data_IF_558068688017
#
_entry.id   IF_558068688017
#
_cell.length_a   1.000
_cell.length_b   1.000
_cell.length_c   1.000
_cell.angle_alpha   90.00
_cell.angle_beta   90.00
_cell.angle_gamma   90.00
#
_symmetry.space_group_name_H-M   'P 1'
#
loop_
_entity.id
_entity.type
_entity.pdbx_description
1 polymer ?
#
# COMPACT_ATOMS: atom_id res chain seq x y z
N UNK A 1 10.13 -4.87 24.92
CA UNK A 1 10.59 -6.43 24.00
C UNK A 1 11.56 -5.87 23.14
N UNK A 2 13.19 -6.61 23.15
CA UNK A 2 14.25 -6.90 22.62
C UNK A 2 13.56 -5.97 20.98
N UNK A 3 14.27 -4.99 20.33
CA UNK A 3 13.92 -4.96 19.43
C UNK A 3 14.29 -5.62 18.34
N UNK A 4 12.63 -5.75 17.73
CA UNK A 4 12.67 -6.81 16.39
C UNK A 4 13.91 -7.20 15.91
N UNK A 5 13.82 -7.81 14.99
CA UNK A 5 15.06 -7.92 13.83
C UNK A 5 14.32 -8.13 12.60
N UNK A 6 14.87 -7.32 11.47
CA UNK A 6 14.80 -8.14 10.59
C UNK A 6 14.28 -9.09 9.65
N UNK A 7 13.27 -9.42 9.12
CA UNK A 7 13.34 -11.21 8.64
C UNK A 7 14.56 -11.25 7.68
N UNK A 8 14.99 -12.25 7.63
CA UNK A 8 16.07 -12.78 6.76
C UNK A 8 15.88 -14.55 6.91
N UNK A 9 16.56 -15.32 5.45
CA UNK A 9 16.84 -16.44 5.67
C UNK A 9 15.46 -17.40 6.36
N UNK A 10 15.79 -18.35 6.52
CA UNK A 10 14.64 -19.02 7.30
C UNK A 10 13.27 -18.62 8.09
N UNK A 11 13.37 -17.25 8.52
CA UNK A 11 12.55 -16.93 9.07
C UNK A 11 11.18 -16.14 8.41
N UNK A 12 12.15 -15.95 6.83
CA UNK A 12 10.93 -15.42 5.56
C UNK A 12 10.10 -15.92 5.56
N UNK A 13 9.80 -17.79 5.19
CA UNK A 13 9.22 -19.00 4.89
C UNK A 13 8.38 -19.09 6.61
N UNK A 14 9.28 -19.49 7.71
CA UNK A 14 8.53 -19.32 8.64
C UNK A 14 7.36 -18.52 8.99
N UNK A 15 7.28 -17.03 8.72
CA UNK A 15 6.75 -15.61 9.08
C UNK A 15 5.63 -15.93 7.70
N UNK A 16 5.62 -16.05 6.36
CA UNK A 16 5.08 -16.25 5.39
C UNK A 16 3.93 -17.32 5.73
N UNK A 17 4.41 -18.11 6.18
CA UNK A 17 3.04 -19.81 6.48
C UNK A 17 2.16 -18.87 7.72
N UNK A 18 2.82 -18.70 9.03
CA UNK A 18 1.75 -17.80 10.12
C UNK A 18 0.89 -16.84 9.76
N UNK A 19 1.50 -16.16 9.06
CA UNK A 19 0.47 -15.05 7.93
C UNK A 19 -0.43 -15.94 7.45
N UNK A 20 0.11 -16.66 6.32
CA UNK A 20 -1.14 -17.41 5.21
C UNK A 20 -1.98 -18.23 6.61
N UNK A 21 -1.84 -18.84 7.69
CA UNK A 21 -2.34 -19.32 8.18
C UNK A 21 -3.42 -18.40 8.74
N UNK A 22 -3.21 -17.42 9.63
CA UNK A 22 -4.13 -16.57 10.01
C UNK A 22 -4.78 -15.72 8.97
N UNK A 23 -4.21 -15.31 7.90
CA UNK A 23 -5.38 -14.71 6.92
C UNK A 23 -6.75 -15.82 6.44
N UNK A 24 -5.81 -16.60 5.88
CA UNK A 24 -6.96 -18.14 5.83
C UNK A 24 -8.28 -18.24 6.89
N UNK A 25 -7.57 -18.39 8.41
CA UNK A 25 -8.73 -19.12 9.09
C UNK A 25 -9.23 -17.07 9.08
N UNK A 26 -9.17 -16.07 8.70
CA UNK A 26 -10.39 -14.98 9.85
C UNK A 26 -10.67 -14.21 8.05
N UNK A 27 -10.68 -14.76 7.09
CA UNK A 27 -11.19 -13.95 6.23
C UNK A 27 -12.42 -13.62 6.00
N UNK A 28 -13.67 -14.26 6.70
CA UNK A 28 -14.80 -13.66 6.66
C UNK A 28 -15.22 -12.47 7.77
N UNK A 29 -13.99 -12.15 8.69
CA UNK A 29 -13.57 -10.75 9.45
C UNK A 29 -13.21 -9.77 8.71
N UNK A 30 -12.30 -10.16 7.53
CA UNK A 30 -11.63 -9.18 7.07
C UNK A 30 -11.60 -8.82 5.03
N UNK A 31 -12.35 -9.90 5.02
CA UNK A 31 -12.90 -9.37 3.10
C UNK A 31 -14.33 -8.57 3.31
N UNK A 32 -15.30 -9.00 3.89
CA UNK A 32 -16.49 -8.09 3.43
C UNK A 32 -16.52 -6.74 3.82
N UNK A 33 -16.57 -6.16 2.78
CA UNK A 33 -16.82 -4.40 3.16
C UNK A 33 -17.92 -3.45 3.95
N UNK A 34 -17.85 -3.31 5.34
CA UNK A 34 -19.20 -2.19 5.55
C UNK A 34 -19.92 -1.55 4.80
N UNK A 35 -19.08 -0.63 4.03
CA UNK A 35 -19.57 -0.14 3.16
C UNK A 35 -20.54 -0.34 2.31
N UNK A 36 -20.89 -1.88 1.87
CA UNK A 36 -21.42 -2.31 0.73
C UNK A 36 -22.75 -3.11 1.53
N UNK A 37 -22.61 -3.22 3.19
CA UNK A 37 -23.26 -4.31 3.64
C UNK A 37 -24.49 -3.58 4.75
N UNK A 38 -25.42 -3.70 4.83
CA UNK A 38 -26.03 -3.17 5.92
C UNK A 38 -25.93 -4.43 7.24
N UNK A 39 -25.72 -5.36 6.82
CA UNK A 39 -25.73 -6.25 7.98
C UNK A 39 -24.05 -7.16 7.51
N UNK A 40 -22.92 -7.22 8.47
CA UNK A 40 -21.85 -8.30 8.06
C UNK A 40 -22.05 -9.79 7.94
N UNK A 41 -21.84 -10.65 7.08
CA UNK A 41 -22.08 -12.15 7.27
C UNK A 41 -21.34 -12.37 8.79
N UNK A 42 -20.35 -12.25 9.35
CA UNK A 42 -19.88 -12.49 10.85
C UNK A 42 -20.33 -11.73 12.09
N UNK A 43 -21.61 -10.81 12.00
CA UNK A 43 -21.90 -10.58 12.98
C UNK A 43 -22.61 -11.33 14.07
N UNK A 44 -23.45 -12.13 13.05
CA UNK A 44 -24.03 -13.29 13.36
C UNK A 44 -23.50 -14.19 14.56
N UNK A 45 -21.65 -14.45 14.81
CA UNK A 45 -21.02 -15.23 14.57
C UNK A 45 -20.44 -14.34 15.86
N UNK A 46 -20.57 -13.11 15.93
CA UNK A 46 -19.95 -12.21 16.88
C UNK A 46 -20.77 -11.17 17.43
N UNK A 47 -21.65 -11.57 17.80
CA UNK A 47 -23.20 -10.40 18.23
C UNK A 47 -23.02 -9.84 19.36
N UNK A 48 -22.01 -10.04 20.33
CA UNK A 48 -21.62 -9.07 20.93
C UNK A 48 -20.32 -7.87 20.80
N UNK A 49 -19.30 -8.11 19.86
CA UNK A 49 -18.71 -7.44 19.48
C UNK A 49 -19.39 -6.47 18.13
N UNK A 50 -19.97 -6.86 17.30
CA UNK A 50 -21.20 -6.10 16.20
C UNK A 50 -21.75 -4.85 16.96
N UNK A 51 -22.80 -5.28 18.32
CA UNK A 51 -23.33 -4.69 19.16
C UNK A 51 -22.92 -3.67 19.68
N UNK A 52 -21.75 -3.90 19.99
CA UNK A 52 -20.32 -3.05 20.74
C UNK A 52 -20.06 -1.82 19.62
N UNK A 53 -19.17 -2.30 18.67
CA UNK A 53 -18.76 -1.47 17.24
C UNK A 53 -19.94 -0.77 16.48
N UNK A 54 -21.15 -0.87 16.70
CA UNK A 54 -22.90 -0.06 16.08
C UNK A 54 -22.78 1.38 16.96
N UNK A 55 -22.72 0.73 18.43
CA UNK A 55 -23.07 1.80 19.20
C UNK A 55 -22.20 2.87 19.47
N UNK A 56 -20.67 2.84 18.55
CA UNK A 56 -19.81 3.82 18.55
C UNK A 56 -19.62 5.01 17.66
N UNK A 57 -19.66 6.41 18.36
CA UNK A 57 -19.28 7.17 17.41
C UNK A 57 -18.71 7.29 16.00
N UNK A 58 -18.97 7.99 15.74
CA UNK A 58 -17.49 8.29 14.05
C UNK A 58 -16.24 8.70 15.08
N UNK A 59 -16.60 9.62 15.59
CA UNK A 59 -15.07 10.33 16.50
C UNK A 59 -14.18 9.06 17.31
N UNK A 60 -15.01 8.13 17.99
CA UNK A 60 -14.28 6.95 18.41
C UNK A 60 -13.98 6.47 17.38
N UNK A 61 -14.59 5.84 16.18
CA UNK A 61 -14.12 5.03 15.34
C UNK A 61 -12.69 6.18 14.51
N UNK A 62 -12.28 7.18 14.63
CA UNK A 62 -11.24 7.92 13.94
C UNK A 62 -10.03 7.80 14.70
N UNK A 63 -10.43 7.87 15.94
CA UNK A 63 -9.25 7.97 16.84
C UNK A 63 -8.64 6.74 17.04
N UNK A 64 -9.83 5.27 16.67
CA UNK A 64 -8.91 4.13 16.46
C UNK A 64 -7.91 3.84 15.05
N UNK A 65 -8.87 4.10 14.17
CA UNK A 65 -8.61 4.12 12.77
C UNK A 65 -6.82 3.32 12.43
N UNK A 66 -5.97 4.36 13.04
CA UNK A 66 -4.37 4.06 12.71
C UNK A 66 -4.08 2.85 13.76
N UNK A 67 -4.86 2.89 15.24
CA UNK A 67 -4.44 2.16 16.18
C UNK A 67 -4.91 1.23 16.65
N UNK A 68 -6.21 0.39 15.63
CA UNK A 68 -6.96 -0.55 16.33
C UNK A 68 -6.35 -1.82 16.82
N UNK A 69 -5.35 -1.92 16.86
CA UNK A 69 -4.71 -2.86 17.92
C UNK A 69 -5.08 -2.46 19.51
N UNK A 70 -4.95 -1.02 19.99
CA UNK A 70 -4.89 -0.81 21.09
C UNK A 70 -6.35 -0.32 21.51
N UNK A 71 -7.23 -0.80 20.98
CA UNK A 71 -8.90 -0.92 21.26
C UNK A 71 -9.35 -1.90 22.03
N UNK A 72 -9.25 -1.35 23.55
CA UNK A 72 -10.12 -2.56 24.21
C UNK A 72 -11.85 -2.74 23.82
N UNK A 73 -11.80 -3.65 22.77
CA UNK A 73 -13.26 -4.45 22.22
C UNK A 73 -13.34 -5.94 22.97
N UNK A 74 -14.50 -6.47 22.75
CA UNK A 74 -15.00 -7.52 23.00
C UNK A 74 -14.04 -8.66 21.93
N UNK A 75 -14.12 -9.82 22.52
CA UNK A 75 -13.93 -11.10 21.80
C UNK A 75 -14.39 -11.12 20.91
N UNK A 76 -14.14 -11.75 19.19
CA UNK A 76 -12.67 -11.82 19.34
C UNK A 76 -11.67 -10.71 18.97
N UNK A 77 -11.93 -9.62 19.29
CA UNK A 77 -10.76 -8.57 18.55
C UNK A 77 -9.56 -8.03 19.30
N UNK A 78 -9.72 -8.43 20.72
CA UNK A 78 -8.34 -8.40 21.06
C UNK A 78 -7.37 -9.89 21.04
N UNK A 79 -7.33 -10.81 20.91
CA UNK A 79 -6.93 -11.85 20.81
C UNK A 79 -6.53 -11.68 19.10
N UNK A 80 -6.94 -11.49 17.82
CA UNK A 80 -7.07 -10.88 16.90
C UNK A 80 -5.95 -9.92 16.48
N UNK A 81 -6.00 -9.11 17.72
CA UNK A 81 -5.18 -7.76 17.72
C UNK A 81 -3.73 -8.33 18.27
N UNK A 82 -3.78 -8.93 19.16
CA UNK A 82 -2.42 -9.44 19.82
C UNK A 82 -1.64 -10.44 18.62
N UNK A 83 -2.41 -11.41 18.20
CA UNK A 83 -2.03 -12.36 16.85
C UNK A 83 -1.62 -11.46 15.96
N UNK A 84 -2.46 -10.11 15.51
CA UNK A 84 -2.04 -9.33 14.33
C UNK A 84 -0.62 -9.03 14.70
N UNK A 85 -0.56 -8.33 15.86
CA UNK A 85 0.99 -7.78 16.51
C UNK A 85 2.06 -8.26 16.03
N UNK A 86 2.23 -9.57 16.54
CA UNK A 86 2.83 -10.67 16.94
C UNK A 86 3.39 -10.61 15.44
N UNK A 87 2.46 -11.08 14.28
CA UNK A 87 2.55 -11.66 12.90
C UNK A 87 3.24 -10.44 12.87
N UNK A 88 3.02 -9.64 12.82
CA UNK A 88 2.97 -8.22 11.71
C UNK A 88 4.82 -7.37 12.82
N UNK A 89 4.88 -8.26 13.39
CA UNK A 89 6.40 -7.64 14.43
C UNK A 89 7.17 -7.24 13.16
N UNK A 90 8.21 -6.76 12.73
CA UNK A 90 9.21 -6.88 11.68
C UNK A 90 10.25 -5.92 12.51
N UNK A 91 11.67 -5.84 12.18
CA UNK A 91 12.85 -4.77 12.65
C UNK A 91 13.22 -3.38 11.64
N UNK A 92 13.97 -2.70 12.62
CA UNK A 92 13.86 -1.79 11.65
C UNK A 92 15.49 -2.65 10.38
N UNK A 93 15.83 -2.02 9.83
CA UNK A 93 17.18 -2.09 8.85
C UNK A 93 17.98 -1.50 9.67
N UNK A 94 19.40 -1.63 9.48
CA UNK A 94 20.29 -1.36 10.17
C UNK A 94 20.79 0.14 9.43
N UNK A 95 20.76 1.31 9.96
CA UNK A 95 21.38 2.54 9.40
C UNK A 95 22.67 2.43 9.04
N UNK A 96 23.05 3.18 8.10
CA UNK A 96 24.38 3.03 7.38
C UNK A 96 24.57 4.92 7.51
N UNK A 97 26.02 5.05 8.01
CA UNK A 97 26.36 6.24 8.02
C UNK A 97 27.05 6.42 6.82
N UNK A 98 25.86 7.08 6.08
CA UNK A 98 26.42 7.44 4.58
C UNK A 98 26.11 9.12 4.77
N UNK A 99 27.49 9.70 3.98
CA UNK A 99 27.58 10.75 3.67
C UNK A 99 25.90 11.23 3.19
N UNK A 100 25.38 12.88 4.05
CA UNK A 100 24.07 13.18 3.81
C UNK A 100 24.00 13.73 2.05
N UNK A 101 23.37 13.39 1.70
CA UNK A 101 22.80 13.76 0.22
C UNK A 101 22.75 15.78 0.59
N UNK A 102 23.69 16.82 -0.32
CA UNK A 102 23.60 18.08 0.42
C UNK A 102 22.21 18.45 -0.17
N UNK A 103 21.79 19.42 1.08
CA UNK A 103 20.14 20.06 1.04
C UNK A 103 20.00 20.30 -0.64
N UNK A 104 21.08 20.99 -1.36
CA UNK A 104 20.43 21.08 -2.86
C UNK A 104 20.11 20.43 -3.63
N UNK A 105 20.30 19.15 -3.35
CA UNK A 105 19.25 17.70 -4.13
C UNK A 105 18.08 17.88 -3.82
N UNK A 106 17.40 18.48 -2.38
CA UNK A 106 15.79 18.39 -1.67
C UNK A 106 15.16 19.12 -2.85
N UNK A 107 15.49 20.33 -3.61
CA UNK A 107 14.68 21.25 -4.47
C UNK A 107 13.70 20.37 -5.51
N UNK A 108 12.78 21.37 -5.23
CA UNK A 108 11.09 20.68 -5.82
C UNK A 108 10.91 19.14 -5.32
N UNK A 109 11.46 18.67 -3.91
CA UNK A 109 11.33 18.03 -3.20
C UNK A 109 9.94 18.47 -1.86
N UNK A 110 8.70 17.60 -2.16
CA UNK A 110 8.48 17.74 -0.75
C UNK A 110 8.89 17.08 0.66
N UNK A 111 9.33 18.08 1.51
CA UNK A 111 9.64 17.95 2.50
C UNK A 111 9.57 15.92 2.97
N UNK A 112 8.21 15.45 3.28
CA UNK A 112 8.07 14.51 3.95
C UNK A 112 8.65 13.26 2.47
N UNK A 113 8.48 13.28 1.20
CA UNK A 113 9.21 12.75 0.18
C UNK A 113 10.82 12.66 0.23
N UNK A 114 11.35 13.88 0.33
CA UNK A 114 12.32 13.88 0.71
C UNK A 114 13.02 13.49 2.12
N UNK A 115 12.42 13.17 3.47
CA UNK A 115 12.63 12.40 4.39
C UNK A 115 12.45 10.88 3.91
N UNK A 116 11.22 10.64 3.37
CA UNK A 116 11.63 9.25 2.58
C UNK A 116 12.73 8.53 2.14
N UNK A 117 13.31 9.39 1.12
CA UNK A 117 14.36 9.40 -0.13
C UNK A 117 15.75 8.99 0.85
N UNK A 118 15.96 10.33 2.26
CA UNK A 118 16.52 10.18 3.26
C UNK A 118 17.05 8.71 3.77
N UNK A 119 15.62 7.93 4.42
CA UNK A 119 15.55 7.01 5.10
C UNK A 119 16.07 6.14 4.33
N UNK A 120 14.93 5.87 3.15
CA UNK A 120 15.34 4.93 2.30
C UNK A 120 16.91 4.18 2.04
N UNK A 121 17.89 5.94 1.86
CA UNK A 121 19.10 5.59 1.81
C UNK A 121 20.16 5.38 2.59
N UNK A 122 19.64 5.33 3.65
CA UNK A 122 20.30 5.10 4.77
C UNK A 122 20.62 3.92 5.23
N UNK A 123 19.50 3.18 4.64
CA UNK A 123 19.38 1.48 4.81
C UNK A 123 19.97 0.69 3.79
N UNK A 124 20.29 1.52 2.88
CA UNK A 124 20.68 0.58 1.89
C UNK A 124 22.13 0.16 1.96
N UNK A 125 22.14 -1.04 2.47
CA UNK A 125 23.51 -1.61 3.34
C UNK A 125 23.99 -3.42 2.04
N UNK A 126 24.69 -3.14 1.30
CA UNK A 126 25.04 -4.25 0.43
C UNK A 126 27.03 -4.89 1.15
N UNK A 127 26.90 -5.94 0.66
CA UNK A 127 28.32 -6.14 0.97
C UNK A 127 29.59 -5.64 0.19
N UNK A 128 28.68 -5.59 -1.48
CA UNK A 128 29.55 -4.78 -2.27
C UNK A 128 29.61 -3.42 -2.56
N UNK A 129 30.06 -2.36 -2.33
CA UNK A 129 29.54 -1.09 -3.09
C UNK A 129 28.96 -1.22 -4.55
N UNK A 130 27.68 -0.56 -4.53
CA UNK A 130 26.67 -0.51 -6.27
C UNK A 130 28.07 -0.01 -7.16
N UNK A 131 27.68 -0.22 -8.23
CA UNK A 131 28.75 0.02 -9.24
C UNK A 131 27.83 0.97 -10.32
N UNK A 132 26.81 0.59 -10.46
CA UNK A 132 25.40 1.69 -11.28
C UNK A 132 23.97 1.85 -10.62
N UNK A 133 23.66 2.84 -9.98
CA UNK A 133 22.27 2.75 -9.94
C UNK A 133 21.22 2.85 -11.10
N UNK A 134 20.32 1.95 -10.67
CA UNK A 134 18.71 1.92 -11.79
C UNK A 134 17.59 2.31 -11.01
N UNK A 135 17.57 3.63 -11.10
CA UNK A 135 15.95 4.61 -10.61
C UNK A 135 14.87 4.17 -11.48
N UNK A 136 14.29 2.96 -10.98
CA UNK A 136 13.20 2.34 -11.62
C UNK A 136 11.68 3.35 -11.53
N UNK A 137 10.71 3.54 -12.35
CA UNK A 137 9.99 3.98 -12.64
C UNK A 137 10.15 6.44 -11.82
N UNK A 138 11.24 6.45 -12.01
CA UNK A 138 12.41 7.54 -11.49
C UNK A 138 11.19 9.19 -11.52
N UNK A 139 10.57 9.43 -11.85
CA UNK A 139 9.85 10.66 -12.01
C UNK A 139 10.83 11.85 -12.18
N UNK A 140 11.53 12.82 -11.54
CA UNK A 140 12.56 13.76 -11.81
C UNK A 140 14.04 12.87 -11.06
N UNK A 141 13.61 11.69 -10.73
CA UNK A 141 14.95 10.75 -10.24
C UNK A 141 15.51 11.56 -8.82
N UNK A 142 14.51 11.91 -8.15
CA UNK A 142 15.10 12.28 -6.84
C UNK A 142 15.97 11.63 -5.94
N UNK A 143 15.27 10.13 -5.94
CA UNK A 143 15.68 8.60 -5.39
C UNK A 143 17.26 8.67 -6.03
N UNK A 144 17.37 8.00 -7.00
CA UNK A 144 18.56 7.88 -7.61
C UNK A 144 19.80 8.52 -7.44
N UNK A 145 19.47 10.09 -7.48
CA UNK A 145 19.89 11.64 -7.38
C UNK A 145 20.58 11.70 -6.26
N UNK A 146 19.59 11.47 -4.94
CA UNK A 146 20.32 11.38 -3.54
C UNK A 146 21.51 10.28 -3.45
N UNK A 147 21.03 8.99 -3.87
CA UNK A 147 22.28 7.97 -4.23
C UNK A 147 23.31 8.51 -4.74
N UNK A 148 23.07 8.57 -6.01
CA UNK A 148 24.66 9.06 -6.83
C UNK A 148 25.78 9.93 -6.86
N UNK A 149 24.93 11.25 -5.53
CA UNK A 149 25.86 12.33 -4.55
C UNK A 149 27.61 11.56 -4.77
N UNK A 150 27.50 10.75 -4.04
CA UNK A 150 29.40 9.96 -4.52
C UNK A 150 29.43 10.24 -5.40
N UNK A 151 29.58 10.15 -6.47
CA UNK A 151 29.84 10.37 -8.17
C UNK A 151 29.72 8.86 -8.57
N UNK A 152 28.71 7.88 -8.00
CA UNK A 152 28.20 6.76 -8.61
C UNK A 152 27.37 6.58 -9.94
N UNK A 153 27.64 6.21 -10.93
CA UNK A 153 26.66 6.58 -12.26
C UNK A 153 25.42 6.04 -11.84
N UNK A 154 24.58 7.29 -12.68
CA UNK A 154 22.43 6.91 -12.61
C UNK A 154 22.16 6.42 -13.61
N UNK A 155 21.42 5.48 -13.94
CA UNK A 155 20.18 5.60 -14.96
C UNK A 155 18.83 5.71 -14.58
N UNK A 156 17.59 6.28 -15.08
CA UNK A 156 16.70 6.66 -14.34
C UNK A 156 16.09 6.31 -15.53
N UNK A 157 14.82 5.22 -15.47
CA UNK A 157 13.64 4.96 -16.08
C UNK A 157 12.49 5.20 -16.02
N UNK A 158 11.81 6.22 -16.69
CA UNK A 158 10.30 6.73 -16.45
C UNK A 158 9.72 6.74 -18.33
N UNK A 159 8.69 6.64 -18.08
CA UNK A 159 7.41 6.84 -18.89
C UNK A 159 7.02 8.53 -19.85
N UNK A 160 7.32 9.11 -18.31
CA UNK A 160 6.68 10.47 -18.91
C UNK A 160 7.53 11.51 -19.65
N UNK A 161 7.81 11.99 -20.86
CA UNK A 161 8.97 12.65 -21.11
C UNK A 161 9.20 14.00 -20.98
N UNK A 162 8.00 14.61 -20.06
CA UNK A 162 8.17 15.96 -19.09
C UNK A 162 8.94 15.72 -18.15
N UNK A 163 8.86 14.50 -17.42
CA UNK A 163 9.68 13.95 -16.08
C UNK A 163 10.83 13.72 -16.53
N UNK A 164 11.07 12.95 -17.71
CA UNK A 164 12.75 12.53 -18.22
C UNK A 164 13.45 14.09 -18.45
N UNK A 165 12.76 14.89 -18.93
CA UNK A 165 13.26 15.82 -19.24
C UNK A 165 14.19 16.84 -18.19
N UNK A 166 12.49 17.27 -17.48
CA UNK A 166 12.98 17.72 -16.14
C UNK A 166 13.92 16.95 -15.12
N UNK A 167 13.78 15.29 -15.36
CA UNK A 167 14.93 15.03 -14.19
C UNK A 167 16.62 15.26 -14.76
N UNK A 168 16.83 15.61 -16.67
CA UNK A 168 18.19 15.54 -16.66
C UNK A 168 18.48 16.52 -16.65
N UNK A 169 17.64 17.56 -16.59
CA UNK A 169 17.82 19.19 -16.47
C UNK A 169 18.13 19.64 -15.05
N UNK A 170 17.95 18.67 -13.85
CA UNK A 170 17.97 19.00 -12.76
C UNK A 170 19.39 17.93 -12.14
N UNK A 171 19.79 16.34 -13.34
CA UNK A 171 21.23 15.81 -12.91
C UNK A 171 22.24 16.98 -13.62
N UNK A 172 21.73 17.47 -14.61
CA UNK A 172 22.84 18.35 -15.42
C UNK A 172 23.36 19.63 -14.43
N UNK A 173 22.69 20.04 -13.79
CA UNK A 173 22.42 21.33 -12.96
C UNK A 173 23.36 21.06 -12.00
N UNK A 174 23.65 19.29 -11.27
CA UNK A 174 24.24 19.01 -10.35
C UNK A 174 25.66 18.17 -10.66
N UNK A 175 26.11 18.24 -11.93
CA UNK A 175 26.89 17.73 -12.73
C UNK A 175 27.12 16.17 -12.12
N UNK A 176 25.75 15.45 -11.96
CA UNK A 176 25.72 14.20 -11.59
C UNK A 176 26.01 13.29 -13.23
N UNK A 177 26.81 12.22 -12.71
CA UNK A 177 26.82 10.89 -14.29
C UNK A 177 25.65 10.47 -14.00
N UNK A 178 24.92 11.14 -15.00
CA UNK A 178 22.94 10.62 -15.01
C UNK A 178 22.23 10.70 -16.26
N UNK A 179 22.30 9.76 -16.56
CA UNK A 179 21.40 9.33 -17.46
C UNK A 179 19.72 9.27 -17.38
N UNK A 180 19.05 10.19 -17.74
CA UNK A 180 17.73 9.81 -18.10
C UNK A 180 16.97 9.52 -19.35
N UNK A 181 16.10 8.29 -19.41
CA UNK A 181 15.79 7.85 -20.64
C UNK A 181 13.98 7.50 -20.17
N UNK A 182 13.02 7.80 -21.48
CA UNK A 182 12.17 7.42 -21.49
C UNK A 182 12.09 5.86 -21.92
N UNK A 183 11.47 5.31 -20.91
CA UNK A 183 11.27 4.01 -20.94
C UNK A 183 9.56 3.37 -20.14
N UNK A 184 8.99 2.78 -20.96
CA UNK A 184 8.05 2.25 -20.70
C UNK A 184 7.92 0.87 -19.76
N UNK A 185 8.60 0.77 -18.53
CA UNK A 185 8.98 -0.16 -17.99
C UNK A 185 7.92 -1.37 -17.68
N UNK A 186 7.29 -1.23 -18.20
CA UNK A 186 6.01 -2.86 -18.80
C UNK A 186 6.66 -3.15 -19.76
N UNK A 187 7.14 -2.45 -20.72
CA UNK A 187 7.78 -2.95 -22.10
C UNK A 187 8.57 -4.20 -22.65
N UNK A 188 8.63 -4.51 -23.39
CA UNK A 188 8.99 -5.79 -23.70
C UNK A 188 10.71 -5.37 -23.55
N UNK A 189 11.10 -4.42 -24.34
CA UNK A 189 12.41 -3.82 -24.34
C UNK A 189 13.07 -3.32 -22.85
N UNK A 190 11.96 -3.07 -22.29
CA UNK A 190 12.44 -3.05 -20.82
C UNK A 190 13.57 -3.54 -19.91
N UNK A 191 13.50 -4.79 -20.73
CA UNK A 191 14.52 -6.06 -20.44
C UNK A 191 16.04 -5.64 -20.63
N UNK A 192 16.54 -4.98 -21.48
CA UNK A 192 17.12 -4.43 -22.47
C UNK A 192 18.15 -2.99 -22.00
N UNK A 193 17.28 -2.89 -20.50
CA UNK A 193 18.05 -1.35 -19.77
C UNK A 193 18.64 -1.87 -18.62
N UNK A 194 18.53 -3.28 -18.18
CA UNK A 194 19.19 -4.02 -17.16
C UNK A 194 20.14 -5.06 -17.66
N UNK A 195 21.26 -4.79 -16.62
CA UNK A 195 22.38 -5.89 -16.92
C UNK A 195 23.08 -6.07 -15.72
N UNK A 196 23.88 -6.91 -15.27
CA UNK A 196 24.37 -7.11 -14.01
C UNK A 196 25.14 -6.52 -12.83
N UNK A 197 25.94 -5.41 -13.78
CA UNK A 197 26.48 -4.48 -12.54
C UNK A 197 25.29 -2.81 -12.21
N UNK A 198 23.44 -3.54 -12.50
CA UNK A 198 22.72 -2.47 -12.68
C UNK A 198 22.33 -3.03 -10.73
N UNK A 199 22.46 -1.68 -9.76
CA UNK A 199 21.66 -1.58 -8.75
C UNK A 199 20.16 -1.14 -8.74
N UNK A 200 19.37 -2.10 -9.11
CA UNK A 200 18.29 -1.31 -9.35
C UNK A 200 17.77 -0.91 -8.19
N UNK A 201 16.42 0.45 -7.78
CA UNK A 201 15.94 0.82 -6.50
C UNK A 201 14.42 1.04 -7.13
N UNK A 202 13.61 0.95 -6.24
CA UNK A 202 12.25 1.82 -6.44
C UNK A 202 11.61 2.06 -5.28
N UNK A 203 11.30 3.09 -4.97
CA UNK A 203 10.79 4.16 -4.18
C UNK A 203 9.24 4.28 -4.93
N UNK A 204 8.14 3.54 -4.60
CA UNK A 204 6.89 3.76 -5.14
C UNK A 204 6.36 3.72 -6.27
N UNK A 205 7.00 2.20 -7.07
CA UNK A 205 6.71 1.51 -7.76
C UNK A 205 6.08 0.62 -7.59
N UNK A 206 4.50 0.93 -7.84
CA UNK A 206 2.87 0.24 -7.90
C UNK A 206 2.36 -0.98 -8.58
N UNK A 207 2.24 -1.89 -7.82
CA UNK A 207 2.10 -2.85 -8.59
C UNK A 207 2.40 -3.76 -9.36
N UNK A 208 2.50 -3.79 -10.75
CA UNK A 208 3.28 -4.63 -11.36
C UNK A 208 4.13 -3.99 -11.92
N UNK A 209 4.28 -2.61 -11.64
CA UNK A 209 5.60 -2.20 -11.71
C UNK A 209 7.11 -2.17 -10.92
N UNK A 210 6.45 -2.58 -9.95
CA UNK A 210 7.94 -3.57 -8.76
C UNK A 210 7.87 -4.80 -9.27
N UNK A 211 6.78 -5.47 -9.51
CA UNK A 211 6.93 -7.30 -9.52
C UNK A 211 7.79 -7.14 -10.86
N UNK A 212 7.22 -6.53 -12.09
CA UNK A 212 8.05 -6.57 -13.15
C UNK A 212 9.75 -6.12 -12.97
N UNK A 213 9.77 -5.08 -11.91
CA UNK A 213 11.73 -4.91 -11.73
C UNK A 213 12.25 -6.27 -11.41
N UNK A 214 11.21 -6.48 -10.33
CA UNK A 214 11.91 -8.05 -10.01
C UNK A 214 11.98 -8.77 -10.43
N UNK A 215 11.61 -9.50 -11.73
CA UNK A 215 11.81 -10.55 -12.42
C UNK A 215 12.80 -9.65 -13.78
N UNK A 216 12.86 -8.52 -13.88
CA UNK A 216 13.87 -8.61 -15.09
C UNK A 216 14.89 -8.08 -14.62
N UNK A 217 15.11 -7.67 -12.92
CA UNK A 217 16.50 -7.61 -12.68
C UNK A 217 17.10 -8.72 -12.18
N UNK A 218 16.38 -10.15 -11.57
CA UNK A 218 16.63 -11.14 -11.93
C UNK A 218 17.37 -11.96 -12.61
N UNK A 219 16.46 -12.11 -13.97
CA UNK A 219 16.56 -12.52 -15.25
C UNK A 219 18.15 -11.82 -15.58
N UNK A 220 18.50 -10.43 -15.27
CA UNK A 220 19.40 -9.83 -15.71
C UNK A 220 20.16 -10.24 -15.34
N UNK A 221 20.46 -10.92 -13.82
CA UNK A 221 21.35 -11.03 -12.78
C UNK A 221 22.00 -9.99 -11.98
N UNK A 222 21.12 -9.42 -12.17
CA UNK A 222 21.31 -7.73 -11.23
C UNK A 222 22.22 -8.38 -9.88
N UNK A 223 23.37 -7.98 -9.44
CA UNK A 223 23.71 -8.64 -8.08
C UNK A 223 22.70 -8.13 -6.78
N UNK A 224 22.13 -6.74 -6.77
CA UNK A 224 21.74 -6.13 -5.80
C UNK A 224 20.39 -5.50 -6.26
N UNK A 225 19.06 -5.30 -5.08
CA UNK A 225 18.23 -4.26 -5.73
C UNK A 225 17.69 -3.94 -4.20
N UNK A 226 17.20 -3.45 -3.99
CA UNK A 226 16.11 -2.35 -3.58
C UNK A 226 14.95 -1.63 -3.44
N UNK A 227 13.73 -2.47 -2.92
CA UNK A 227 12.87 -2.08 -3.47
C UNK A 227 11.75 -1.76 -2.28
N UNK A 228 10.84 -1.25 -2.07
CA UNK A 228 9.90 -0.39 -1.09
C UNK A 228 8.76 -0.54 -1.93
N UNK A 229 7.79 -1.48 -2.06
CA UNK A 229 6.51 -1.64 -2.56
C UNK A 229 5.61 -0.80 -1.76
N UNK A 230 4.53 0.03 -2.55
CA UNK A 230 3.90 0.75 -1.88
C UNK A 230 2.15 0.55 -2.33
N UNK A 231 2.00 0.18 -3.34
CA UNK A 231 0.39 -0.27 -3.74
C UNK A 231 0.56 -1.20 -4.40
N UNK A 232 -0.44 -2.66 -4.05
CA UNK A 232 -0.41 -4.11 -4.42
C UNK A 232 -1.95 -4.14 -5.33
N UNK A 233 -3.09 -3.04 -4.88
CA UNK A 233 -4.05 -3.49 -6.41
C UNK A 233 -3.66 -2.85 -7.61
N UNK A 234 -2.85 -2.50 -7.93
CA UNK A 234 -2.74 -2.02 -9.46
C UNK A 234 -2.03 -2.92 -9.95
N UNK A 235 -2.87 -3.86 -10.05
CA UNK A 235 -2.65 -5.24 -11.07
C UNK A 235 -3.56 -5.40 -12.19
N UNK A 236 -2.32 -5.76 -13.58
CA UNK A 236 -2.97 -5.73 -15.22
C UNK A 236 -4.28 -6.93 -15.04
N UNK A 237 -4.98 -7.43 -13.34
CA UNK A 237 -5.61 -9.02 -13.55
C UNK A 237 -6.87 -8.72 -12.32
N UNK A 238 -7.89 -9.46 -12.38
CA UNK A 238 -8.65 -9.32 -11.22
C UNK A 238 -8.34 -9.63 -10.01
N UNK A 239 -7.53 -10.58 -10.09
CA UNK A 239 -6.86 -11.80 -8.89
C UNK A 239 -5.27 -11.31 -8.51
N UNK A 240 -4.39 -11.78 -7.84
CA UNK A 240 -3.51 -11.24 -7.56
C UNK A 240 -2.94 -12.92 -7.85
N UNK A 241 -1.44 -12.47 -8.94
CA UNK A 241 -0.47 -13.82 -9.32
C UNK A 241 0.60 -13.97 -7.99
N UNK A 242 0.67 -14.87 -7.22
CA UNK A 242 2.11 -14.96 -6.22
C UNK A 242 3.00 -15.34 -7.43
N UNK A 243 4.65 -14.83 -6.46
CA UNK A 243 5.68 -15.04 -7.82
C UNK A 243 6.48 -16.35 -6.77
N UNK A 244 6.16 -16.29 -5.76
CA UNK A 244 7.10 -17.55 -4.63
C UNK A 244 6.21 -18.79 -5.16
N UNK A 245 7.38 -20.16 -4.88
CA UNK A 245 6.37 -21.24 -4.94
C UNK A 245 5.87 -21.61 -3.68
N UNK A 246 6.09 -20.90 -2.54
CA UNK A 246 5.37 -20.79 -1.19
C UNK A 246 4.05 -20.20 -1.65
N UNK A 247 3.62 -19.10 -1.92
CA UNK A 247 2.33 -18.47 -1.99
C UNK A 247 1.98 -19.07 -2.96
N UNK A 248 2.28 -19.53 -4.38
CA UNK A 248 1.78 -20.34 -5.41
C UNK A 248 0.71 -21.29 -5.10
N UNK A 249 1.31 -22.12 -3.96
CA UNK A 249 1.03 -23.16 -3.21
C UNK A 249 -0.05 -22.74 -1.59
N UNK A 250 -0.37 -21.75 -1.57
CA UNK A 250 -1.21 -21.26 -0.43
C UNK A 250 -2.75 -21.43 -1.42
N UNK A 251 -3.99 -21.66 -0.42
CA UNK A 251 -5.07 -21.81 -0.76
C UNK A 251 -5.50 -20.25 -0.91
N UNK A 252 -4.75 -19.22 -0.21
CA UNK A 252 -5.25 -17.65 0.18
C UNK A 252 -5.61 -17.13 -1.46
N UNK A 253 -6.46 -17.08 -2.05
CA UNK A 253 -6.72 -16.44 -3.41
C UNK A 253 -7.08 -14.87 -2.81
N UNK A 254 -6.09 -14.00 -3.48
CA UNK A 254 -6.22 -12.26 -2.89
C UNK A 254 -7.17 -12.05 -4.59
N UNK A 255 -8.47 -11.18 -4.42
CA UNK A 255 -9.00 -10.26 -5.59
C UNK A 255 -7.91 -8.84 -5.59
N UNK A 256 -8.25 -8.61 -6.63
CA UNK A 256 -7.09 -6.82 -6.60
C UNK A 256 -8.25 -6.05 -5.96
N UNK A 257 -9.58 -6.61 -5.53
CA UNK A 257 -9.74 -5.56 -4.21
C UNK A 257 -9.57 -5.85 -2.83
N UNK A 258 -9.25 -7.22 -2.86
CA UNK A 258 -8.25 -7.28 -1.46
C UNK A 258 -7.36 -6.87 -1.23
N UNK A 259 -6.43 -6.69 -1.99
CA UNK A 259 -4.83 -5.52 -2.22
C UNK A 259 -5.29 -4.46 -1.62
N UNK A 260 -6.45 -3.74 -1.70
CA UNK A 260 -7.12 -2.71 -1.03
C UNK A 260 -6.68 -2.55 0.19
N UNK A 261 -6.93 -3.76 1.23
CA UNK A 261 -7.34 -2.94 2.49
C UNK A 261 -5.84 -2.41 2.98
N UNK A 262 -4.20 -3.05 2.53
CA UNK A 262 -3.02 -2.50 3.13
C UNK A 262 -2.95 -1.18 2.48
N UNK A 263 -3.76 -0.88 1.76
CA UNK A 263 -4.01 1.01 1.46
C UNK A 263 -4.65 1.73 2.15
N UNK A 264 -5.88 1.22 2.92
CA UNK A 264 -6.85 2.07 3.20
C UNK A 264 -6.36 2.46 4.81
N UNK A 265 -5.28 2.60 5.33
CA UNK A 265 -4.65 3.66 6.22
C UNK A 265 -4.38 5.03 5.83
N UNK A 266 -4.54 5.85 6.53
CA UNK A 266 -4.57 7.38 6.35
C UNK A 266 -4.09 8.53 7.49
N UNK A 267 -2.50 8.50 7.09
CA UNK A 267 -1.95 9.19 8.41
C UNK A 267 -1.74 10.69 8.32
N UNK A 268 -2.07 11.04 7.42
CA UNK A 268 -1.91 12.54 6.74
C UNK A 268 -2.77 13.50 5.74
N UNK A 269 -4.08 13.12 6.60
CA UNK A 269 -5.48 14.04 5.78
C UNK A 269 -5.43 15.41 6.82
N UNK A 270 -5.46 16.71 6.42
CA UNK A 270 -5.82 17.61 7.06
C UNK A 270 -7.32 17.43 7.71
N UNK A 271 -7.73 18.19 8.39
CA UNK A 271 -9.01 18.14 9.34
C UNK A 271 -10.31 18.33 8.26
N UNK A 272 -9.85 19.67 7.53
CA UNK A 272 -10.49 20.05 6.27
C UNK A 272 -10.62 18.80 5.56
N UNK A 273 -9.76 17.73 5.11
CA UNK A 273 -9.97 16.43 4.04
C UNK A 273 -10.64 15.45 4.49
N UNK A 274 -10.21 15.80 5.81
CA UNK A 274 -11.52 14.32 6.66
C UNK A 274 -12.74 14.79 6.70
N UNK A 275 -13.10 15.91 6.77
CA UNK A 275 -14.28 16.18 7.05
C UNK A 275 -15.31 15.92 5.23
N UNK A 276 -14.37 16.62 4.92
CA UNK A 276 -14.94 16.54 2.88
C UNK A 276 -14.99 15.03 2.75
N UNK A 277 -14.37 14.16 2.87
CA UNK A 277 -14.47 12.84 2.63
C UNK A 277 -15.27 11.89 3.58
N UNK A 278 -16.05 12.60 4.96
CA UNK A 278 -16.68 12.29 5.82
C UNK A 278 -18.02 12.90 5.01
N UNK A 279 -18.45 13.98 4.60
CA UNK A 279 -19.36 14.52 3.81
C UNK A 279 -19.88 13.26 3.10
N UNK A 280 -18.93 13.25 2.28
CA UNK A 280 -18.99 12.27 0.82
C UNK A 280 -19.46 11.08 0.81
N UNK A 281 -18.52 10.76 1.92
CA UNK A 281 -19.22 9.21 2.46
C UNK A 281 -20.23 8.85 3.06
N UNK A 282 -20.84 9.95 3.78
CA UNK A 282 -22.03 10.07 4.19
C UNK A 282 -23.26 10.00 3.39
N UNK A 283 -22.91 10.97 2.20
CA UNK A 283 -24.31 11.32 1.48
C UNK A 283 -24.12 10.04 0.03
N UNK A 284 -23.19 9.44 -0.07
CA UNK A 284 -23.09 8.24 -0.51
C UNK A 284 -23.85 6.66 -0.15
N UNK A 285 -23.73 6.73 1.34
CA UNK A 285 -24.41 6.26 2.07
C UNK A 285 -26.11 6.49 2.15
N UNK A 286 -26.28 7.17 2.38
CA UNK A 286 -27.44 7.88 2.52
C UNK A 286 -28.08 7.15 0.67
N UNK A 287 -27.32 7.84 0.12
CA UNK A 287 -28.09 7.27 -1.39
C UNK A 287 -28.08 5.51 -1.38
N UNK A 288 -27.15 4.90 -0.81
CA UNK A 288 -27.21 3.65 -0.91
C UNK A 288 -28.39 3.08 0.02
N UNK A 289 -28.76 3.95 1.10
CA UNK A 289 -30.08 3.05 1.35
C UNK A 289 -31.77 3.26 0.66
N UNK A 290 -31.23 5.01 -0.04
CA UNK A 290 -32.12 5.13 -1.09
C UNK A 290 -32.37 4.29 -2.30
N UNK A 291 -31.21 3.37 -2.92
CA UNK A 291 -31.15 3.18 -4.30
C UNK A 291 -31.63 1.31 -4.27
N UNK A 292 -31.41 1.15 -2.27
CA UNK A 292 -32.16 -0.22 -2.07
C UNK A 292 -33.35 -0.40 -2.12
N UNK A 293 -34.05 0.60 -1.28
CA UNK A 293 -35.61 1.03 -1.32
C UNK A 293 -36.46 1.15 -2.82
N UNK A 294 -35.84 1.64 -3.83
CA UNK A 294 -36.13 2.18 -4.75
C UNK A 294 -35.93 0.93 -5.93
N UNK A 295 -35.11 0.22 -5.37
CA UNK A 295 -34.99 -1.58 -6.03
C UNK A 295 -35.51 -2.25 -5.79
N UNK A 296 -36.04 -2.29 -4.25
CA UNK A 296 -36.46 -3.50 -3.51
C UNK A 296 -35.20 -4.60 -3.70
N UNK A 297 -33.98 -4.38 -3.70
CA UNK A 297 -33.07 -5.09 -3.38
C UNK A 297 -31.63 -4.93 -2.46
N UNK A 298 -31.71 -5.31 -1.36
CA UNK A 298 -30.55 -5.43 -0.44
C UNK A 298 -29.44 -5.92 -0.88
N UNK A 299 -28.70 -5.02 -2.11
CA UNK A 299 -27.59 -5.21 -2.48
C UNK A 299 -27.36 -4.09 -3.18
N UNK A 300 -25.79 -3.75 -2.88
CA UNK A 300 -24.66 -2.52 -2.85
C UNK A 300 -25.18 -1.86 -4.11
N UNK A 301 -25.17 -1.39 -4.89
CA UNK A 301 -24.69 -0.47 -6.30
C UNK A 301 -23.89 0.15 -6.24
N UNK A 302 -22.49 0.36 -7.07
CA UNK A 302 -21.66 0.76 -6.78
C UNK A 302 -21.45 2.02 -7.41
N UNK A 303 -21.34 3.53 -7.17
CA UNK A 303 -21.42 4.95 -7.49
C UNK A 303 -20.22 5.08 -8.11
N UNK A 304 -19.78 5.70 -9.40
CA UNK A 304 -18.87 6.32 -9.78
C UNK A 304 -18.06 7.25 -8.83
N UNK A 305 -16.61 7.67 -8.80
CA UNK A 305 -15.75 8.74 -8.16
C UNK A 305 -16.49 9.60 -9.09
N UNK A 306 -17.10 10.73 -7.94
CA UNK A 306 -17.78 12.19 -8.19
C UNK A 306 -17.01 13.49 -8.06
N UNK A 307 -17.27 14.21 -8.92
CA UNK A 307 -16.36 15.25 -9.02
C UNK A 307 -16.47 15.94 -7.65
N UNK A 308 -15.94 16.75 -7.18
CA UNK A 308 -16.22 18.03 -5.71
C UNK A 308 -17.32 18.46 -5.67
N UNK A 309 -17.68 18.88 -6.52
CA UNK A 309 -18.97 19.93 -6.58
C UNK A 309 -20.07 19.08 -6.41
N UNK A 310 -20.03 17.83 -6.37
CA UNK A 310 -21.45 17.44 -5.77
C UNK A 310 -21.77 17.51 -4.68
N UNK A 311 -20.76 17.99 -4.06
CA UNK A 311 -20.70 18.12 -2.56
C UNK A 311 -21.43 19.49 -2.29
N UNK A 312 -21.25 20.09 -3.10
CA UNK A 312 -22.12 21.65 -3.27
C UNK A 312 -23.68 21.68 -3.75
N UNK A 313 -24.60 20.18 -4.25
CA UNK A 313 -25.26 19.94 -4.48
C UNK A 313 -25.86 20.25 -2.66
N UNK A 314 -27.62 21.14 -3.24
CA UNK A 314 -28.65 20.02 -2.45
C UNK A 314 -29.11 18.79 -2.25
N UNK A 315 -29.16 18.27 -1.12
CA UNK A 315 -29.32 16.69 -0.57
C UNK A 315 -29.97 16.01 -1.45
N UNK A 316 -31.63 16.59 -1.64
CA UNK A 316 -32.04 16.29 -2.84
C UNK A 316 -32.23 16.10 -3.82
N UNK A 317 -31.46 17.11 -4.54
CA UNK A 317 -30.46 17.12 -5.99
C UNK A 317 -29.93 16.21 -6.40
N UNK A 318 -28.61 16.09 -5.38
CA UNK A 318 -27.79 14.84 -4.95
C UNK A 318 -28.43 13.55 -5.57
N UNK A 319 -29.03 12.96 -4.65
CA UNK A 319 -29.90 11.89 -4.67
C UNK A 319 -30.59 11.56 -5.96
N UNK A 320 -31.49 12.70 -6.31
CA UNK A 320 -32.26 12.36 -7.88
C UNK A 320 -31.28 12.46 -9.11
N UNK A 321 -30.28 13.40 -9.33
CA UNK A 321 -28.66 13.15 -10.28
C UNK A 321 -28.22 11.79 -10.37
N UNK A 322 -28.12 11.20 -8.86
CA UNK A 322 -27.36 9.72 -8.81
C UNK A 322 -28.83 8.39 -9.33
N UNK A 323 -29.74 9.25 -8.78
CA UNK A 323 -30.84 8.10 -9.57
C UNK A 323 -31.33 8.05 -11.18
N UNK A 324 -30.73 9.36 -11.45
CA UNK A 324 -30.81 9.55 -12.69
C UNK A 324 -29.69 8.77 -13.48
N UNK A 325 -28.01 8.99 -12.96
CA UNK A 325 -27.10 8.35 -13.66
C UNK A 325 -26.73 6.95 -13.22
N UNK A 326 -28.11 6.42 -12.53
CA UNK A 326 -27.85 4.80 -12.07
C UNK A 326 -29.43 4.41 -12.73
N UNK A 327 -29.85 4.91 -13.45
CA UNK A 327 -30.80 4.42 -14.18
C UNK A 327 -32.16 3.76 -13.03
N UNK A 328 -32.06 4.16 -12.03
CA UNK A 328 -33.04 4.13 -11.30
C UNK A 328 -34.47 5.26 -11.57
N UNK A 329 -35.22 4.62 -10.49
CA UNK A 329 -36.44 5.64 -11.05
C UNK A 329 -36.61 6.83 -10.06
N UNK A 330 -37.04 8.10 -10.15
CA UNK A 330 -36.99 9.08 -9.57
C UNK A 330 -37.60 8.85 -8.20
N UNK A 331 -36.89 9.62 -7.02
CA UNK A 331 -37.18 9.09 -5.82
C UNK A 331 -38.75 10.12 -5.67
N UNK A 332 -39.37 9.58 -4.82
CA UNK A 332 -40.63 10.21 -4.43
C UNK A 332 -39.95 11.83 -3.20
N UNK A 333 -41.39 12.02 -3.14
CA UNK A 333 -41.44 13.19 -2.02
C UNK A 333 -40.87 12.65 -0.57
N UNK A 334 -39.73 12.82 0.35
CA UNK A 334 -39.65 12.24 1.50
C UNK A 334 -38.82 13.31 1.90
N UNK A 335 -38.21 12.74 3.18
CA UNK A 335 -37.91 13.76 4.56
C UNK A 335 -36.40 13.61 3.84
N UNK A 336 -35.61 14.44 2.98
CA UNK A 336 -34.46 14.42 2.87
C UNK A 336 -33.52 14.41 3.85
N UNK A 337 -33.93 15.29 4.75
CA UNK A 337 -33.38 15.69 6.21
C UNK A 337 -33.07 14.13 7.37
N UNK A 338 -34.37 13.48 7.34
CA UNK A 338 -34.20 12.46 7.68
C UNK A 338 -33.29 11.25 7.17
N UNK A 339 -33.02 11.10 5.83
CA UNK A 339 -31.90 10.04 5.33
C UNK A 339 -30.58 10.58 5.16
N UNK A 340 -30.74 12.09 5.38
CA UNK A 340 -29.11 12.52 5.33
C UNK A 340 -28.25 12.36 6.80
N UNK A 341 -29.13 12.11 7.81
CA UNK A 341 -29.19 11.85 9.20
C UNK A 341 -28.74 10.49 9.03
N UNK A 342 -29.71 9.82 8.42
CA UNK A 342 -29.28 8.16 8.27
C UNK A 342 -28.05 8.05 7.69
N UNK A 343 -27.21 8.42 6.96
CA UNK A 343 -26.33 8.62 6.38
C UNK A 343 -25.00 8.67 6.89
N UNK A 344 -25.01 9.50 7.94
CA UNK A 344 -24.23 10.28 8.94
C UNK A 344 -24.11 8.72 9.81
N UNK A 345 -25.42 8.09 10.24
CA UNK A 345 -25.24 6.80 11.26
C UNK A 345 -24.44 6.28 10.76
N UNK A 346 -25.38 5.70 9.27
CA UNK A 346 -24.22 4.27 8.53
C UNK A 346 -22.69 4.52 8.64
N UNK A 347 -22.35 6.14 8.77
CA UNK A 347 -21.17 6.21 8.25
C UNK A 347 -20.22 5.66 9.83
N UNK A 348 -20.56 6.64 10.89
CA UNK A 348 -20.15 5.67 11.69
C UNK A 348 -20.40 4.27 12.00
N UNK A 349 -21.20 3.79 12.30
CA UNK A 349 -21.07 2.32 11.60
C UNK A 349 -20.12 1.55 11.02
N UNK A 350 -20.14 1.85 9.38
CA UNK A 350 -19.00 1.56 8.43
C UNK A 350 -17.64 1.55 9.28
N UNK A 351 -17.40 2.80 9.65
CA UNK A 351 -16.46 3.15 10.16
C UNK A 351 -15.62 2.17 11.60
N UNK A 352 -16.56 2.40 12.60
CA UNK A 352 -16.13 1.41 13.50
C UNK A 352 -16.29 -0.38 13.21
N UNK A 353 -16.88 -1.13 12.51
CA UNK A 353 -17.12 -2.14 11.32
C UNK A 353 -16.08 -2.31 10.67
N UNK A 354 -15.33 -1.61 10.22
CA UNK A 354 -14.18 -1.72 9.63
C UNK A 354 -12.88 -1.81 10.35
N UNK A 355 -12.81 -1.55 11.76
CA UNK A 355 -11.80 -1.77 12.56
C UNK A 355 -11.48 -3.20 13.07
N UNK A 356 -11.97 -4.08 12.43
CA UNK A 356 -12.14 -5.65 12.68
C UNK A 356 -11.23 -6.03 11.87
N UNK A 357 -11.23 -5.78 10.31
CA UNK A 357 -10.78 -5.81 9.13
C UNK A 357 -9.33 -4.90 9.43
N UNK A 358 -9.29 -4.00 10.18
CA UNK A 358 -7.84 -3.21 9.99
C UNK A 358 -7.10 -4.03 10.73
N UNK A 359 -7.31 -4.74 11.77
CA UNK A 359 -6.31 -5.29 12.02
C UNK A 359 -5.56 -6.29 10.91
N UNK A 360 -5.90 -6.80 9.84
CA UNK A 360 -5.31 -7.29 8.62
C UNK A 360 -4.63 -6.71 7.88
N UNK A 361 -4.39 -5.44 8.15
CA UNK A 361 -3.82 -4.69 7.13
C UNK A 361 -2.51 -4.66 6.83
N UNK A 362 -1.33 -4.56 8.04
CA UNK A 362 -0.18 -5.09 8.02
C UNK A 362 0.15 -6.37 8.07
N UNK A 363 -0.83 -7.49 8.33
CA UNK A 363 -0.25 -8.78 8.06
C UNK A 363 -0.65 -9.27 6.68
N UNK A 364 -1.32 -8.71 6.16
CA UNK A 364 -1.20 -8.32 4.55
C UNK A 364 -0.86 -8.14 3.64
N UNK A 365 -0.13 -6.84 3.98
CA UNK A 365 0.96 -6.23 3.69
C UNK A 365 2.45 -7.20 3.82
N UNK A 366 2.56 -7.48 4.69
CA UNK A 366 3.64 -8.68 5.28
C UNK A 366 4.05 -9.80 4.37
N UNK A 367 2.33 -10.96 4.25
CA UNK A 367 1.90 -11.49 3.07
C UNK A 367 2.89 -11.24 1.53
N UNK A 368 2.31 -10.22 1.45
CA UNK A 368 2.52 -9.66 -0.22
C UNK A 368 4.26 -9.42 0.06
N UNK A 369 4.94 -9.11 0.90
CA UNK A 369 6.37 -8.75 0.96
C UNK A 369 6.70 -9.53 1.00
N UNK A 370 6.22 -11.28 1.76
CA UNK A 370 7.14 -12.08 1.88
C UNK A 370 7.04 -12.33 0.66
N UNK A 371 6.11 -12.91 -0.47
CA UNK A 371 5.98 -13.20 -1.31
C UNK A 371 6.95 -12.97 -1.97
N UNK A 372 7.36 -11.73 -2.20
CA UNK A 372 8.02 -11.14 -3.05
C UNK A 372 10.04 -11.77 -2.51
N UNK A 373 10.16 -11.74 -1.31
CA UNK A 373 11.16 -11.96 -0.77
C UNK A 373 11.63 -13.51 -0.86
N UNK A 374 10.75 -14.12 -0.60
CA UNK A 374 10.86 -15.69 -1.09
C UNK A 374 10.95 -15.97 -2.66
N UNK A 375 10.62 -15.24 -3.25
CA UNK A 375 10.81 -15.15 -4.84
C UNK A 375 11.99 -14.95 -5.13
N UNK A 376 12.21 -13.75 -4.15
CA UNK A 376 13.79 -13.50 -4.43
C UNK A 376 14.46 -14.70 -3.91
N UNK A 377 14.53 -15.31 -2.81
CA UNK A 377 15.23 -16.81 -2.53
C UNK A 377 15.51 -17.28 -3.29
N UNK A 378 14.45 -17.44 -4.05
CA UNK A 378 14.08 -18.83 -5.33
C UNK A 378 15.16 -18.32 -6.42
N UNK A 379 15.44 -16.82 -6.38
CA UNK A 379 16.09 -16.56 -7.46
C UNK A 379 17.73 -16.45 -7.31
N UNK A 380 18.20 -16.80 -6.08
CA UNK A 380 19.40 -16.91 -5.18
C UNK A 380 19.98 -15.69 -4.67
N UNK A 381 18.80 -14.76 -4.03
CA UNK A 381 19.68 -13.62 -3.59
C UNK A 381 19.24 -14.19 -2.09
N UNK A 382 20.12 -13.73 -1.12
CA UNK A 382 20.28 -13.40 0.43
C UNK A 382 18.78 -12.34 0.22
N UNK A 383 17.86 -12.40 1.45
CA UNK A 383 17.09 -11.30 1.10
C UNK A 383 16.57 -10.77 2.76
N UNK A 384 16.61 -9.50 3.40
CA UNK A 384 16.28 -8.80 3.60
C UNK A 384 15.02 -8.01 4.16
N UNK A 385 14.82 -8.75 4.90
CA UNK A 385 13.01 -7.26 4.84
C UNK A 385 12.78 -6.49 6.47
N UNK A 386 12.90 -5.40 5.93
CA UNK A 386 12.75 -4.48 7.66
C UNK A 386 11.64 -3.42 7.55
N UNK A 387 11.87 -2.45 7.96
CA UNK A 387 11.44 -1.17 8.27
C UNK A 387 12.35 -0.12 7.81
N UNK A 388 12.35 0.79 6.94
CA UNK A 388 13.13 1.74 6.93
C UNK A 388 12.69 3.48 7.24
N UNK A 389 11.52 3.51 7.31
CA UNK A 389 10.95 4.68 8.60
C UNK A 389 9.98 4.23 9.45
N UNK A 390 9.84 5.18 10.16
CA UNK A 390 8.58 5.30 10.72
C UNK A 390 7.27 5.57 10.56
N UNK A 391 6.27 4.99 10.80
CA UNK A 391 4.90 4.56 9.87
C UNK A 391 4.22 6.30 10.00
N UNK A 392 4.72 6.71 10.79
CA UNK A 392 4.00 8.01 10.38
C UNK A 392 4.19 9.18 9.19
N UNK A 393 5.52 8.21 8.41
CA UNK A 393 6.06 8.89 7.88
C UNK A 393 5.54 8.05 6.28
N UNK A 394 5.22 7.17 6.28
CA UNK A 394 4.42 6.31 5.57
C UNK A 394 4.07 4.98 5.63
N UNK A 395 2.66 4.52 5.70
CA UNK A 395 2.36 3.21 6.08
C UNK A 395 2.91 2.19 5.40
N UNK A 396 3.14 2.68 4.24
CA UNK A 396 4.00 1.53 3.85
C UNK A 396 5.12 1.69 3.66
N UNK A 397 5.86 1.36 4.73
CA UNK A 397 7.46 1.83 5.45
C UNK A 397 8.47 0.53 5.60
N UNK A 398 8.13 -0.33 4.91
CA UNK A 398 9.05 -1.49 4.43
C UNK A 398 9.78 -1.77 3.14
N UNK A 399 11.03 -2.24 2.75
CA UNK A 399 11.87 -2.03 2.48
C UNK A 399 12.56 -3.65 2.38
N UNK A 400 12.61 -3.94 0.54
CA UNK A 400 13.12 -5.44 0.69
C UNK A 400 14.72 -5.07 -0.21
N UNK A 401 15.57 -5.42 0.41
CA UNK A 401 16.85 -5.85 -0.09
C UNK A 401 17.71 -6.97 0.21
N UNK A 402 17.91 -7.04 -1.21
CA UNK A 402 18.26 -8.32 -1.59
C UNK A 402 19.90 -8.29 -2.37
N UNK A 403 20.94 -9.11 -2.54
CA UNK A 403 21.74 -9.23 -2.81
C UNK A 403 22.22 -10.85 -3.00
N UNK A 404 22.96 -11.00 -4.61
CA UNK A 404 23.24 -12.40 -4.73
C UNK A 404 24.34 -12.90 -4.09
N UNK A 405 24.27 -14.17 -4.08
CA UNK A 405 25.77 -14.91 -2.94
C UNK A 405 26.40 -14.97 -4.51
N UNK A 406 27.77 -14.37 -3.99
CA UNK A 406 28.91 -14.66 -5.21
C UNK A 406 29.89 -16.28 -4.12
N UNK A 407 29.06 -17.20 -4.90
CA UNK A 407 29.84 -18.25 -4.42
C UNK A 407 31.17 -18.09 -5.48
N UNK A 408 32.51 -17.01 -4.65
CA UNK A 408 33.68 -17.73 -5.76
C UNK A 408 33.75 -19.07 -5.12
N UNK A 409 34.23 -19.83 -6.32
CA UNK A 409 34.56 -21.23 -6.72
C UNK A 409 36.18 -20.75 -6.14
N UNK A 410 36.29 -21.32 -5.37
CA UNK A 410 37.87 -22.08 -5.56
C UNK A 410 38.31 -22.82 -5.47
N UNK A 411 38.68 -22.42 -6.78
CA UNK A 411 39.39 -22.88 -8.04
C UNK A 411 40.88 -23.08 -8.21
#
# INVERSE_FOLDING_TARGET
>A
MPDALPLSGPRLLERFRALDDFLLAHQDLWRPRPFNFLQLPWEARHPELAAWLRRRSLDDAEAAHNHPEQLAAPAPFDALAAASLVLSETGALPAVARDAAPERFAVDVPGRKWQQIRHFASRLQFATPPAHWLDWCAGKGHLGRALAHDGTPLTCLEYDAELVAAGQALSDRLQLAAEHRLQDVLAADAADQLDARHTPLALHACGELHVRLLQLASAAGCRQLAVAPCCYNRIDSEDYRPLSVAARASPLQLSRDDLRLPLSETVTASARVRRQRDQSMARRLAFDLLQRELRGVDAYLPVPSLPLAWLQKDFADYCRDLAALKDLPSPAPRDWQALEARGWQRLAEVRNLELPRALFRRPLELWLLLDRALYLEEQGYQVRLGRFCAPQLTPRNHLLLAERVTHTRCG
#
